data_IF_984555173705
#
_entry.id   IF_984555173705
#
_cell.length_a   1.000
_cell.length_b   1.000
_cell.length_c   1.000
_cell.angle_alpha   90.00
_cell.angle_beta   90.00
_cell.angle_gamma   90.00
#
_symmetry.space_group_name_H-M   'P 1'
#
loop_
_entity.id
_entity.type
_entity.pdbx_description
1 polymer ?
#
# COMPACT_ATOMS: atom_id res chain seq x y z
N UNK A 1 -12.08 32.32 20.32
CA UNK A 1 -10.62 32.02 19.37
C UNK A 1 -10.17 30.44 19.40
N UNK A 2 -9.76 30.15 18.14
CA UNK A 2 -9.99 28.62 17.93
C UNK A 2 -9.26 27.65 18.63
N UNK A 3 -10.22 26.20 18.85
CA UNK A 3 -9.64 25.51 19.43
C UNK A 3 -8.46 24.93 18.74
N UNK A 4 -7.32 24.58 19.67
CA UNK A 4 -5.97 24.11 19.23
C UNK A 4 -5.95 22.78 18.17
N UNK A 5 -5.94 22.31 17.23
CA UNK A 5 -5.48 21.55 16.47
C UNK A 5 -4.84 20.15 17.22
N UNK A 6 -5.64 19.30 17.46
CA UNK A 6 -4.68 18.16 17.94
C UNK A 6 -3.98 17.44 17.01
N UNK A 7 -2.62 17.80 17.01
CA UNK A 7 -1.76 16.94 15.94
C UNK A 7 -2.06 15.55 16.28
N UNK A 8 -2.64 14.90 15.22
CA UNK A 8 -3.18 13.46 15.03
C UNK A 8 -2.01 13.20 14.36
N UNK A 9 -1.15 12.48 15.75
CA UNK A 9 -0.10 11.33 15.22
C UNK A 9 -0.24 10.75 14.14
N UNK A 10 1.19 10.51 13.20
CA UNK A 10 0.42 9.94 12.06
C UNK A 10 0.43 8.48 12.95
N UNK A 11 -0.66 7.54 12.91
CA UNK A 11 -1.42 6.81 12.84
C UNK A 11 -0.20 5.71 11.92
N UNK A 12 0.65 4.88 12.42
CA UNK A 12 1.31 4.20 11.37
C UNK A 12 0.65 3.39 11.21
N UNK A 13 0.27 3.74 9.87
CA UNK A 13 -0.41 3.22 9.04
C UNK A 13 0.37 1.63 8.39
N UNK A 14 0.19 0.66 9.42
CA UNK A 14 0.53 -0.78 9.85
C UNK A 14 0.75 -1.38 8.10
N UNK A 15 -0.32 -0.85 7.12
CA UNK A 15 0.05 -1.41 5.53
C UNK A 15 0.01 -0.32 4.82
N UNK A 16 0.86 -0.75 3.54
CA UNK A 16 0.92 0.43 2.30
C UNK A 16 -0.65 -0.22 1.89
N UNK A 17 -1.16 -1.04 2.43
CA UNK A 17 -2.43 -1.72 1.28
C UNK A 17 -3.48 -1.41 2.62
N UNK A 18 -4.50 -0.90 2.53
CA UNK A 18 -5.51 -1.01 2.92
C UNK A 18 -6.82 -1.61 2.32
N UNK A 19 -7.15 -2.92 2.98
CA UNK A 19 -8.29 -3.64 2.60
C UNK A 19 -9.89 -3.65 3.03
N UNK A 20 -10.86 -2.95 2.15
CA UNK A 20 -12.62 -3.46 2.62
C UNK A 20 -13.40 -3.90 1.33
N UNK A 21 -14.08 -5.15 2.29
CA UNK A 21 -14.78 -5.79 1.13
C UNK A 21 -15.33 -5.08 0.34
N UNK A 22 -16.30 -3.68 0.69
CA UNK A 22 -17.17 -2.88 -0.07
C UNK A 22 -15.93 -2.07 -1.04
N UNK A 23 -14.80 -2.16 -1.16
CA UNK A 23 -13.90 -1.15 -2.16
C UNK A 23 -12.95 -1.61 -2.47
N UNK A 24 -12.34 -3.04 -1.94
CA UNK A 24 -11.45 -3.89 -2.17
C UNK A 24 -9.91 -2.89 -2.12
N UNK A 25 -9.05 -3.53 -2.39
CA UNK A 25 -7.26 -3.02 -2.14
C UNK A 25 -7.32 -1.33 -2.37
N UNK A 26 -6.92 -0.97 -1.44
CA UNK A 26 -6.24 0.75 -1.56
C UNK A 26 -5.06 0.66 -1.08
N UNK A 27 -3.93 0.81 -1.98
CA UNK A 27 -2.79 0.96 -1.72
C UNK A 27 -2.27 1.96 -2.07
N UNK A 28 -1.18 3.17 -0.92
CA UNK A 28 -0.94 3.79 -1.04
C UNK A 28 1.00 4.32 -0.44
N UNK A 29 0.97 4.95 -1.49
CA UNK A 29 2.91 4.81 -1.21
C UNK A 29 3.56 5.64 -0.22
N UNK A 30 4.39 5.48 0.72
CA UNK A 30 4.97 5.84 2.09
C UNK A 30 5.83 6.68 1.86
N UNK A 31 6.31 7.30 0.34
CA UNK A 31 7.24 8.24 0.27
C UNK A 31 6.30 9.41 -0.78
N UNK A 32 5.55 9.20 -1.08
CA UNK A 32 4.30 10.41 -1.56
C UNK A 32 3.05 10.32 -1.23
N UNK A 33 2.46 11.23 -1.58
CA UNK A 33 0.75 10.68 -1.94
C UNK A 33 0.03 10.54 -3.02
N UNK A 34 0.95 9.29 -3.60
CA UNK A 34 0.38 8.69 -4.59
C UNK A 34 -0.55 7.63 -3.85
N UNK A 35 -1.82 7.65 -4.33
CA UNK A 35 -2.55 6.25 -4.45
C UNK A 35 -3.64 5.48 -5.21
N UNK A 36 -3.81 4.12 -5.16
CA UNK A 36 -4.43 3.49 -6.29
C UNK A 36 -5.43 2.18 -5.40
N UNK A 37 -6.69 2.43 -6.21
CA UNK A 37 -7.77 1.34 -5.75
C UNK A 37 -7.71 0.62 -6.38
N UNK A 38 -7.66 -0.81 -6.49
CA UNK A 38 -8.05 -1.97 -7.18
C UNK A 38 -8.52 -3.28 -6.54
N UNK A 39 -9.98 -4.08 -7.17
CA UNK A 39 -10.37 -4.96 -7.03
C UNK A 39 -9.63 -6.17 -6.23
N UNK A 40 -8.23 -6.37 -6.34
CA UNK A 40 -7.22 -7.48 -6.09
C UNK A 40 -6.29 -7.30 -5.34
N UNK A 41 -6.01 -7.37 -4.42
CA UNK A 41 -4.85 -7.35 -3.65
C UNK A 41 -3.63 -7.55 -4.05
N UNK A 42 -3.37 -8.40 -4.96
CA UNK A 42 -2.33 -8.99 -6.31
C UNK A 42 -2.37 -7.44 -7.22
N UNK A 43 -3.13 -6.99 -7.66
CA UNK A 43 -2.85 -5.77 -8.52
C UNK A 43 -2.43 -4.46 -7.70
N UNK A 44 -3.29 -4.50 -6.42
CA UNK A 44 -2.29 -3.51 -5.28
C UNK A 44 -1.19 -3.61 -5.11
N UNK A 45 -0.59 -4.75 -4.96
CA UNK A 45 1.12 -4.94 -4.08
C UNK A 45 1.76 -5.05 -5.70
N UNK A 46 1.19 -5.21 -6.83
CA UNK A 46 2.01 -5.20 -8.09
C UNK A 46 2.34 -3.44 -8.23
N UNK A 47 0.88 -2.64 -8.58
CA UNK A 47 0.89 -1.66 -8.80
C UNK A 47 2.20 -0.53 -7.54
N UNK A 48 2.17 -0.89 -6.51
CA UNK A 48 3.18 -0.53 -5.42
C UNK A 48 4.63 -0.50 -5.89
N UNK A 49 4.93 -2.05 -6.17
CA UNK A 49 6.21 -2.61 -6.27
C UNK A 49 6.35 -1.61 -8.06
N UNK A 50 6.01 -1.62 -9.24
CA UNK A 50 5.89 -0.42 -10.09
C UNK A 50 6.33 0.53 -10.00
N UNK A 51 5.24 1.48 -9.44
CA UNK A 51 4.98 2.18 -8.60
C UNK A 51 6.83 3.17 -7.54
N UNK A 52 6.81 2.01 -6.41
CA UNK A 52 8.54 2.27 -6.05
C UNK A 52 9.81 1.93 -7.09
N UNK A 53 9.41 1.07 -7.91
CA UNK A 53 10.85 0.74 -8.75
C UNK A 53 10.98 2.18 -9.98
N UNK A 54 9.92 2.32 -9.85
CA UNK A 54 9.95 3.22 -11.23
C UNK A 54 10.00 4.93 -10.77
N UNK A 55 8.94 4.94 -9.90
CA UNK A 55 8.97 6.54 -9.67
C UNK A 55 9.65 6.92 -8.31
N UNK A 56 10.57 6.24 -7.51
CA UNK A 56 10.82 6.20 -6.70
C UNK A 56 12.87 5.12 -6.55
N UNK A 57 12.78 4.81 -7.49
CA UNK A 57 13.88 4.28 -7.83
C UNK A 57 13.94 3.18 -6.29
N UNK A 58 13.36 2.95 -5.61
CA UNK A 58 13.33 1.98 -4.48
C UNK A 58 13.12 0.71 -4.86
N UNK A 59 14.48 -0.14 -4.89
CA UNK A 59 14.34 -1.80 -5.51
C UNK A 59 14.25 -2.60 -4.06
N UNK A 60 14.51 -1.80 -3.16
CA UNK A 60 14.13 -2.72 -2.41
C UNK A 60 12.89 -2.39 -1.37
N UNK A 61 11.77 -1.48 -1.80
CA UNK A 61 10.65 -1.54 -1.02
C UNK A 61 9.96 -2.08 -2.08
N UNK A 62 10.42 -2.45 -3.02
CA UNK A 62 9.56 -2.36 -4.71
C UNK A 62 9.78 -3.95 -4.25
N UNK A 63 10.58 -4.89 -3.49
CA UNK A 63 10.92 -6.39 -3.54
C UNK A 63 10.28 -6.79 -2.69
N UNK A 64 9.99 -5.98 -1.72
CA UNK A 64 9.24 -6.18 -0.53
C UNK A 64 7.63 -6.63 -0.24
N UNK A 65 7.11 -5.21 -1.76
CA UNK A 65 6.03 -5.11 -2.01
C UNK A 65 5.65 -6.69 -2.72
N UNK A 66 6.53 -7.25 -3.45
CA UNK A 66 6.66 -8.42 -4.36
C UNK A 66 6.39 -9.22 -3.30
N UNK A 67 7.14 -9.17 -2.36
CA UNK A 67 7.34 -10.70 -1.51
C UNK A 67 5.32 -10.58 -0.98
N UNK A 68 5.38 -9.33 -0.61
CA UNK A 68 3.61 -9.64 -0.13
C UNK A 68 2.32 -10.14 -1.19
N UNK A 69 2.67 -9.85 -2.59
CA UNK A 69 2.01 -10.55 -3.84
C UNK A 69 2.01 -11.88 -3.85
N UNK A 70 3.30 -12.36 -3.66
CA UNK A 70 3.80 -13.86 -3.33
C UNK A 70 2.99 -14.86 -1.91
N UNK A 71 3.10 -14.20 -1.28
CA UNK A 71 2.63 -14.67 0.10
C UNK A 71 1.00 -14.81 0.11
N UNK A 72 0.37 -13.79 -0.88
CA UNK A 72 -1.21 -14.16 -1.17
C UNK A 72 -1.29 -14.96 -2.12
N UNK A 73 -0.64 -14.82 -3.33
CA UNK A 73 -0.50 -16.07 -4.35
C UNK A 73 -0.71 -17.56 -3.61
N UNK A 74 0.27 -17.59 -2.63
CA UNK A 74 0.93 -18.95 -1.72
C UNK A 74 -0.77 -19.12 -1.09
N UNK A 75 -1.43 -18.50 -0.39
CA UNK A 75 -2.59 -18.60 0.15
C UNK A 75 -3.75 -18.91 -0.51
N UNK A 76 -4.11 -18.33 -2.00
CA UNK A 76 -5.09 -18.47 -2.89
C UNK A 76 -4.95 -19.90 -3.04
N UNK A 77 -3.57 -21.35 -3.74
CA UNK A 77 -3.41 -21.94 -3.75
C UNK A 77 -3.63 -23.60 -2.96
N UNK A 78 -4.33 -23.10 -1.96
CA UNK A 78 -4.50 -24.16 -0.56
C UNK A 78 -5.98 -24.25 -0.36
#
# INVERSE_FOLDING_TARGET
>A
MTPKKSAKKPERRESNLDWSDYSGAVVTCPHCDWHEQHEERTAAWYALARHLKVGHGDFQAAKNAARNLQRIQQKSSK
#
